data_IF_603006327340
#
_entry.id   IF_603006327340
#
_cell.length_a   1.000
_cell.length_b   1.000
_cell.length_c   1.000
_cell.angle_alpha   90.00
_cell.angle_beta   90.00
_cell.angle_gamma   90.00
#
_symmetry.space_group_name_H-M   'P 1'
#
loop_
_entity.id
_entity.type
_entity.pdbx_description
1 polymer ?
#
# COMPACT_ATOMS: atom_id res chain seq x y z
N UNK A 1 -21.04 26.22 -21.23
CA UNK A 1 -20.98 24.45 -20.45
C UNK A 1 -21.73 25.07 -19.05
N UNK A 2 -21.83 24.13 -17.93
CA UNK A 2 -22.13 23.73 -16.89
C UNK A 2 -20.60 23.82 -16.54
N UNK A 3 -20.60 24.24 -14.65
CA UNK A 3 -19.33 24.36 -14.26
C UNK A 3 -19.03 23.13 -13.57
N UNK A 4 -20.36 22.32 -13.45
CA UNK A 4 -20.24 21.23 -12.69
C UNK A 4 -21.09 20.18 -13.84
N UNK A 5 -20.03 19.09 -13.83
CA UNK A 5 -20.21 17.93 -14.89
C UNK A 5 -19.72 17.06 -14.07
N UNK A 6 -21.02 15.37 -14.46
CA UNK A 6 -20.83 14.23 -13.91
C UNK A 6 -19.38 13.37 -14.45
N UNK A 7 -19.07 12.53 -13.55
CA UNK A 7 -17.70 11.92 -14.63
C UNK A 7 -17.95 10.15 -14.43
N UNK A 8 -18.34 9.44 -15.42
CA UNK A 8 -17.88 7.82 -15.58
C UNK A 8 -16.42 7.60 -14.92
N UNK A 9 -16.38 7.28 -13.81
CA UNK A 9 -15.30 6.73 -13.08
C UNK A 9 -14.90 5.44 -13.93
N UNK A 10 -13.89 4.54 -13.47
CA UNK A 10 -13.26 3.39 -14.08
C UNK A 10 -13.47 2.15 -13.01
N UNK A 11 -13.67 1.30 -13.28
CA UNK A 11 -13.56 -0.26 -11.97
C UNK A 11 -12.60 -1.12 -12.49
N UNK A 12 -11.47 -1.04 -11.86
CA UNK A 12 -10.19 -2.18 -11.59
C UNK A 12 -10.78 -3.82 -10.71
N UNK A 13 -11.31 -4.69 -11.37
CA UNK A 13 -11.31 -6.05 -10.64
C UNK A 13 -10.46 -6.87 -10.33
N UNK A 14 -9.90 -6.01 -9.43
CA UNK A 14 -8.33 -6.84 -8.77
C UNK A 14 -8.35 -7.97 -8.22
N UNK A 15 -8.17 -9.50 -7.93
CA UNK A 15 -8.08 -10.56 -7.03
C UNK A 15 -8.03 -10.10 -5.55
N UNK A 16 -8.01 -9.07 -5.09
CA UNK A 16 -7.78 -8.83 -3.49
C UNK A 16 -9.14 -8.28 -3.47
N UNK A 17 -10.25 -7.47 -4.06
CA UNK A 17 -10.79 -6.68 -3.96
C UNK A 17 -12.09 -7.55 -3.69
N UNK A 18 -13.16 -6.56 -2.81
CA UNK A 18 -14.11 -7.60 -2.12
C UNK A 18 -15.54 -7.70 -3.25
N UNK A 19 -15.87 -8.95 -3.45
CA UNK A 19 -16.99 -9.45 -3.83
C UNK A 19 -18.05 -8.90 -4.03
N UNK A 20 -18.50 -8.50 -5.71
CA UNK A 20 -20.32 -7.87 -5.86
C UNK A 20 -20.24 -7.18 -5.11
N UNK A 21 -21.63 -6.95 -4.27
CA UNK A 21 -22.30 -5.91 -3.73
C UNK A 21 -21.89 -5.29 -2.27
N UNK A 22 -20.78 -6.47 -1.84
CA UNK A 22 -20.10 -6.21 -0.72
C UNK A 22 -18.87 -5.28 -0.81
N UNK A 23 -18.65 -5.37 -2.10
CA UNK A 23 -17.26 -4.24 -2.57
C UNK A 23 -17.99 -2.67 -2.81
N UNK A 24 -17.79 -1.71 -1.63
CA UNK A 24 -18.04 0.02 -2.26
C UNK A 24 -17.97 0.42 -3.79
N UNK A 25 -16.97 -0.13 -4.43
CA UNK A 25 -16.59 -0.12 -5.90
C UNK A 25 -17.79 -0.69 -6.76
N UNK A 26 -17.91 -1.70 -6.55
CA UNK A 26 -18.96 -2.31 -7.23
C UNK A 26 -20.73 -1.11 -6.82
N UNK A 27 -20.95 -1.24 -5.35
CA UNK A 27 -22.16 -0.18 -5.19
C UNK A 27 -22.12 0.95 -5.79
N UNK A 28 -21.20 2.08 -5.95
CA UNK A 28 -20.83 3.36 -6.59
C UNK A 28 -20.58 3.09 -8.32
N UNK A 29 -20.52 2.23 -9.02
CA UNK A 29 -20.49 1.85 -9.71
C UNK A 29 -22.01 1.27 -10.39
N UNK A 30 -22.22 0.74 -9.74
CA UNK A 30 -23.54 0.26 -9.79
C UNK A 30 -24.83 1.45 -10.22
N UNK A 31 -24.46 2.23 -8.78
CA UNK A 31 -25.38 3.89 -8.96
C UNK A 31 -25.40 4.24 -10.03
N UNK A 32 -24.46 4.31 -10.77
CA UNK A 32 -24.39 4.78 -12.48
C UNK A 32 -24.70 4.06 -13.30
N UNK A 33 -25.24 2.90 -13.47
CA UNK A 33 -25.63 1.99 -14.80
C UNK A 33 -26.01 2.68 -15.88
N UNK A 34 -26.63 3.47 -15.94
CA UNK A 34 -26.38 4.42 -17.25
C UNK A 34 -25.22 4.63 -18.14
N UNK A 35 -24.16 3.71 -17.26
CA UNK A 35 -22.70 4.37 -18.39
C UNK A 35 -22.62 2.47 -18.37
N UNK A 36 -23.48 1.57 -18.76
CA UNK A 36 -23.12 0.43 -19.27
C UNK A 36 -22.18 -0.54 -18.33
N UNK A 37 -22.09 -0.08 -17.09
CA UNK A 37 -21.71 -0.81 -15.77
C UNK A 37 -22.93 -2.01 -15.59
N UNK A 38 -22.25 -3.87 -15.45
CA UNK A 38 -22.78 -4.82 -15.43
C UNK A 38 -22.37 -5.17 -14.07
N UNK A 39 -23.08 -5.36 -13.04
CA UNK A 39 -22.58 -6.00 -12.11
C UNK A 39 -22.23 -8.03 -12.35
N UNK A 40 -21.89 -7.97 -11.43
CA UNK A 40 -21.32 -9.64 -11.12
C UNK A 40 -20.79 -9.97 -9.88
N UNK A 41 -22.31 -10.59 -9.48
CA UNK A 41 -21.81 -10.23 -8.04
C UNK A 41 -20.66 -11.59 -7.45
N UNK A 42 -20.15 -12.41 -8.59
CA UNK A 42 -19.07 -13.12 -8.09
C UNK A 42 -17.54 -12.63 -8.15
N UNK A 43 -17.89 -11.49 -9.18
CA UNK A 43 -16.33 -10.69 -9.54
C UNK A 43 -16.11 -9.51 -8.33
N UNK A 44 -14.57 -9.84 -8.06
CA UNK A 44 -14.05 -8.96 -7.17
C UNK A 44 -13.87 -7.31 -7.93
N UNK A 45 -14.03 -6.62 -7.23
CA UNK A 45 -14.03 -4.97 -7.33
C UNK A 45 -13.20 -4.28 -6.23
N UNK A 46 -12.48 -3.72 -6.72
CA UNK A 46 -10.98 -3.66 -6.11
C UNK A 46 -10.46 -2.41 -6.06
N UNK A 47 -11.40 -1.52 -7.12
CA UNK A 47 -10.65 -0.07 -7.34
C UNK A 47 -11.67 0.69 -7.95
N UNK A 48 -12.15 1.65 -7.84
CA UNK A 48 -12.74 3.27 -8.62
C UNK A 48 -12.07 4.07 -8.83
N UNK A 49 -11.51 4.40 -9.89
CA UNK A 49 -10.77 5.65 -10.75
C UNK A 49 -11.27 6.42 -11.08
N UNK A 50 -11.01 7.59 -10.47
CA UNK A 50 -11.53 9.22 -10.60
C UNK A 50 -10.28 10.02 -11.31
N UNK A 51 -9.99 10.32 -12.24
CA UNK A 51 -8.98 11.18 -12.76
C UNK A 51 -8.67 11.13 -14.19
N UNK A 52 -7.29 11.45 -14.50
CA UNK A 52 -7.26 11.43 -15.94
C UNK A 52 -6.04 9.90 -16.22
N UNK A 53 -5.90 9.35 -15.52
CA UNK A 53 -4.30 8.58 -15.98
C UNK A 53 -5.37 7.74 -17.06
N UNK A 54 -4.03 6.98 -17.41
CA UNK A 54 -3.62 6.90 -19.11
C UNK A 54 -4.29 5.67 -19.19
N UNK A 55 -3.72 4.83 -18.29
CA UNK A 55 -4.33 3.52 -17.93
C UNK A 55 -5.70 3.01 -17.60
N UNK A 56 -6.53 4.03 -17.17
CA UNK A 56 -8.10 3.78 -16.46
C UNK A 56 -8.64 5.04 -16.62
N UNK A 57 -8.90 6.39 -17.69
CA UNK A 57 -9.38 7.26 -18.01
C UNK A 57 -10.69 7.58 -17.48
N UNK A 58 -11.33 8.31 -16.59
CA UNK A 58 -12.64 8.67 -16.65
C UNK A 58 -13.15 9.60 -17.82
N UNK A 59 -14.45 9.36 -17.87
CA UNK A 59 -14.98 10.05 -19.08
C UNK A 59 -16.03 10.81 -18.59
N UNK A 60 -16.52 12.27 -19.59
CA UNK A 60 -17.92 12.92 -18.92
C UNK A 60 -18.87 11.73 -19.39
N UNK A 61 -20.07 11.83 -18.21
CA UNK A 61 -21.11 11.12 -18.68
C UNK A 61 -22.40 11.93 -19.55
N UNK A 62 -22.31 13.24 -19.51
CA UNK A 62 -23.42 14.19 -20.23
C UNK A 62 -22.77 13.86 -21.73
N UNK A 63 -21.47 13.74 -22.16
CA UNK A 63 -21.01 14.06 -23.41
C UNK A 63 -21.65 12.53 -24.15
N UNK A 64 -22.38 13.21 -25.64
CA UNK A 64 -22.53 11.95 -26.60
C UNK A 64 -21.13 11.11 -27.15
N UNK A 65 -19.99 11.71 -26.80
CA UNK A 65 -18.95 10.98 -27.28
C UNK A 65 -18.55 10.12 -26.05
N UNK A 66 -19.23 10.45 -25.00
CA UNK A 66 -17.74 10.08 -23.63
C UNK A 66 -16.61 10.25 -23.25
N UNK A 67 -16.43 11.72 -24.03
CA UNK A 67 -15.05 11.97 -24.13
C UNK A 67 -14.20 11.86 -22.66
N UNK A 68 -13.04 12.04 -22.80
CA UNK A 68 -11.54 11.38 -21.67
C UNK A 68 -11.95 12.68 -21.08
N UNK A 69 -11.79 12.88 -19.68
CA UNK A 69 -11.63 13.95 -18.83
C UNK A 69 -10.41 14.71 -19.11
N UNK A 70 -9.29 13.62 -19.50
CA UNK A 70 -7.58 14.64 -19.83
C UNK A 70 -8.23 15.53 -21.58
N UNK A 71 -9.31 15.12 -21.81
CA UNK A 71 -8.76 15.42 -23.47
C UNK A 71 -9.98 17.30 -22.95
N UNK A 72 -11.07 16.82 -22.30
CA UNK A 72 -11.67 18.10 -21.95
C UNK A 72 -10.89 19.34 -21.04
N UNK A 73 -10.20 18.66 -20.24
CA UNK A 73 -9.31 19.66 -19.39
C UNK A 73 -8.38 20.22 -20.22
N UNK A 74 -7.66 19.45 -21.86
CA UNK A 74 -7.18 20.14 -22.36
C UNK A 74 -7.42 21.40 -23.53
N UNK A 75 -8.64 20.77 -23.32
CA UNK A 75 -9.30 22.09 -24.24
C UNK A 75 -9.89 23.43 -23.50
N UNK A 76 -10.02 22.73 -21.93
CA UNK A 76 -10.72 23.82 -21.57
C UNK A 76 -9.45 24.42 -19.97
N UNK A 77 -8.33 24.68 -20.35
CA UNK A 77 -7.54 24.95 -18.86
C UNK A 77 -8.04 25.69 -18.20
N UNK A 78 -8.99 26.28 -18.22
CA UNK A 78 -9.43 27.44 -17.37
C UNK A 78 -9.52 26.27 -16.06
N UNK A 79 -10.43 25.50 -16.16
CA UNK A 79 -10.81 24.25 -15.50
C UNK A 79 -9.83 23.95 -14.58
N UNK A 80 -8.71 24.03 -15.00
CA UNK A 80 -7.34 23.55 -14.15
C UNK A 80 -6.84 24.43 -13.20
N UNK A 81 -6.73 25.91 -14.07
CA UNK A 81 -6.05 27.01 -13.61
C UNK A 81 -4.93 27.10 -14.25
N UNK A 82 -4.49 28.35 -14.23
CA UNK A 82 -3.30 28.46 -14.32
C UNK A 82 -1.95 28.54 -12.98
N UNK A 83 -2.22 28.82 -11.97
CA UNK A 83 -1.02 28.60 -10.74
C UNK A 83 -1.20 26.97 -10.64
N UNK A 84 -2.27 25.79 -11.22
CA UNK A 84 -2.14 24.16 -11.26
C UNK A 84 -1.15 23.61 -12.34
N UNK A 85 -1.46 24.54 -13.29
CA UNK A 85 -0.86 24.62 -14.82
C UNK A 85 0.76 24.38 -14.62
N UNK A 86 1.21 25.96 -14.32
CA UNK A 86 2.46 26.41 -13.95
C UNK A 86 3.43 25.29 -12.70
N UNK A 87 2.76 24.78 -12.18
CA UNK A 87 3.12 24.22 -11.57
C UNK A 87 3.70 22.60 -11.48
N UNK A 88 2.41 22.49 -11.97
CA UNK A 88 2.23 20.72 -12.46
C UNK A 88 2.67 20.56 -13.97
N UNK A 89 3.45 21.68 -14.38
CA UNK A 89 3.85 21.35 -15.91
C UNK A 89 4.31 19.79 -16.39
N UNK A 90 4.85 19.56 -15.86
CA UNK A 90 6.27 18.48 -15.84
C UNK A 90 5.80 17.07 -15.33
N UNK A 91 4.03 17.17 -14.74
CA UNK A 91 3.30 15.89 -14.80
C UNK A 91 2.23 16.20 -15.71
N UNK A 92 2.62 16.71 -16.84
CA UNK A 92 1.16 16.97 -17.75
C UNK A 92 0.01 17.60 -17.18
N UNK A 93 0.14 18.72 -16.81
CA UNK A 93 -1.18 19.28 -16.38
C UNK A 93 -1.35 20.07 -17.87
N UNK A 94 -0.88 20.77 -18.32
CA UNK A 94 -1.02 21.31 -19.67
C UNK A 94 -1.36 21.18 -20.65
N UNK A 95 -1.50 19.63 -20.58
CA UNK A 95 -1.94 18.46 -21.44
C UNK A 95 -3.14 17.91 -21.02
N UNK A 96 -3.92 18.64 -19.32
CA UNK A 96 -5.12 18.25 -19.29
C UNK A 96 -4.86 17.25 -17.86
N UNK A 97 -4.09 17.04 -17.42
CA UNK A 97 -3.50 16.17 -16.63
C UNK A 97 -3.88 16.30 -15.10
N UNK A 98 -4.87 15.41 -14.19
CA UNK A 98 -4.76 15.95 -12.88
C UNK A 98 -3.09 16.01 -12.22
N UNK A 99 -2.94 16.60 -11.69
CA UNK A 99 -1.47 16.16 -10.55
C UNK A 99 -1.85 15.13 -9.58
N UNK A 100 -3.18 14.40 -9.27
CA UNK A 100 -3.47 13.47 -8.31
C UNK A 100 -4.50 12.54 -9.19
N UNK A 101 -4.52 11.30 -8.58
CA UNK A 101 -5.63 10.28 -9.40
C UNK A 101 -6.30 10.15 -7.86
N UNK A 102 -7.67 10.20 -7.66
CA UNK A 102 -8.63 9.71 -6.84
C UNK A 102 -9.06 8.46 -6.85
N UNK A 103 -9.40 7.73 -6.06
CA UNK A 103 -9.52 6.28 -6.00
C UNK A 103 -10.42 5.50 -4.64
N UNK A 104 -11.50 5.12 -5.07
CA UNK A 104 -12.34 4.13 -4.10
C UNK A 104 -11.74 2.77 -4.01
N UNK A 105 -11.13 2.26 -2.69
CA UNK A 105 -10.26 0.81 -2.79
C UNK A 105 -11.54 0.13 -1.82
N UNK A 106 -11.91 -1.29 -2.21
CA UNK A 106 -12.80 -2.28 -1.22
C UNK A 106 -12.08 -3.16 -1.38
N UNK A 107 -11.09 -3.59 0.32
CA UNK A 107 -10.32 -4.31 -0.03
C UNK A 107 -10.48 -5.70 1.32
N UNK A 108 -10.51 -6.71 0.31
CA UNK A 108 -10.73 -7.82 1.21
C UNK A 108 -9.18 -9.01 1.59
N UNK A 109 -8.24 -8.79 0.53
CA UNK A 109 -7.07 -9.37 0.57
C UNK A 109 -6.20 -8.00 1.10
N UNK A 110 -4.99 -8.65 2.28
CA UNK A 110 -4.48 -7.64 2.01
C UNK A 110 -3.42 -6.98 1.29
N UNK A 111 -2.76 -5.78 0.61
CA UNK A 111 -2.01 -5.82 -0.49
C UNK A 111 -0.67 -6.02 0.40
N UNK A 112 0.12 -6.09 -0.89
CA UNK A 112 1.64 -6.15 -0.75
C UNK A 112 2.40 -5.34 0.11
N UNK A 113 3.20 -5.52 1.31
CA UNK A 113 4.04 -4.95 1.78
C UNK A 113 4.86 -4.18 1.15
N UNK A 114 4.65 -3.03 0.95
CA UNK A 114 5.00 -1.65 -0.60
C UNK A 114 5.77 -0.55 0.16
N UNK A 115 6.72 0.29 -0.52
CA UNK A 115 6.99 1.25 0.09
C UNK A 115 7.18 2.14 -1.52
N UNK A 116 6.63 3.64 -1.89
CA UNK A 116 6.97 4.49 -2.49
C UNK A 116 8.33 5.00 -2.67
N UNK A 117 8.86 5.18 -3.82
CA UNK A 117 10.32 5.66 -4.19
C UNK A 117 9.86 7.51 -4.35
N UNK A 118 10.74 8.19 -3.08
CA UNK A 118 10.73 9.81 -3.53
C UNK A 118 11.17 9.95 -5.10
N UNK A 119 11.17 11.10 -5.46
CA UNK A 119 11.03 12.00 -6.58
C UNK A 119 13.16 11.86 -7.56
N UNK A 120 13.76 11.70 -6.42
CA UNK A 120 14.96 11.12 -6.82
C UNK A 120 15.44 9.98 -7.39
N UNK A 121 14.46 8.75 -6.44
CA UNK A 121 14.54 6.88 -6.40
C UNK A 121 14.11 6.80 -7.69
N UNK A 122 12.90 7.62 -7.82
CA UNK A 122 12.26 7.22 -9.12
C UNK A 122 12.75 7.23 -10.07
N UNK A 123 13.43 8.72 -10.65
CA UNK A 123 14.03 9.01 -11.96
C UNK A 123 15.09 7.85 -11.92
N UNK A 124 16.03 8.24 -11.18
CA UNK A 124 16.87 6.67 -11.08
C UNK A 124 16.20 5.39 -11.74
N UNK A 125 15.36 4.85 -10.99
CA UNK A 125 14.48 3.68 -10.66
C UNK A 125 14.24 3.40 -12.35
N UNK A 126 13.18 4.19 -13.04
CA UNK A 126 12.81 4.54 -14.03
C UNK A 126 13.42 4.78 -15.35
N UNK A 127 14.79 5.43 -15.26
CA UNK A 127 15.97 5.30 -16.03
C UNK A 127 16.57 3.58 -16.29
N UNK A 128 16.85 3.54 -15.01
CA UNK A 128 17.85 1.29 -14.93
C UNK A 128 16.79 0.40 -15.16
N UNK A 129 15.54 0.40 -15.01
CA UNK A 129 14.23 -0.54 -15.08
C UNK A 129 13.01 0.00 -15.58
N UNK A 130 13.17 0.84 -16.87
CA UNK A 130 11.66 1.40 -16.95
C UNK A 130 10.26 0.13 -17.31
N UNK A 131 11.15 -0.83 -17.57
CA UNK A 131 9.92 -2.70 -17.48
C UNK A 131 9.59 -2.52 -15.92
N UNK A 132 9.49 -2.39 -15.07
CA UNK A 132 9.31 -2.20 -13.83
C UNK A 132 8.69 -0.63 -13.05
N UNK A 133 9.53 0.12 -13.54
CA UNK A 133 9.14 1.69 -12.62
C UNK A 133 8.99 2.66 -14.30
N UNK A 134 7.59 3.31 -14.10
CA UNK A 134 6.58 2.84 -14.96
C UNK A 134 6.52 4.32 -15.39
N UNK A 135 7.04 5.12 -14.53
CA UNK A 135 7.45 6.62 -14.67
C UNK A 135 8.40 7.02 -13.40
N UNK A 136 8.77 8.57 -13.92
CA UNK A 136 9.98 9.07 -12.99
C UNK A 136 9.23 10.10 -11.74
N UNK A 137 7.92 9.97 -11.23
CA UNK A 137 7.45 10.82 -10.16
C UNK A 137 7.30 9.20 -8.96
N UNK A 138 7.05 11.05 -8.02
CA UNK A 138 6.69 10.13 -6.27
C UNK A 138 5.84 9.79 -6.65
N UNK A 139 5.24 9.44 -5.27
CA UNK A 139 3.70 8.37 -4.92
C UNK A 139 3.42 8.70 -3.75
N UNK A 140 3.27 9.68 -3.30
CA UNK A 140 2.80 10.59 -1.92
C UNK A 140 1.42 10.41 -2.24
N UNK A 141 0.74 9.09 -0.52
CA UNK A 141 -0.57 8.89 -1.01
C UNK A 141 -1.20 9.28 0.31
N UNK A 142 -3.05 9.15 0.73
CA UNK A 142 -3.32 9.53 1.40
C UNK A 142 -4.77 8.42 1.05
N UNK A 143 -5.08 7.74 2.95
CA UNK A 143 -6.14 6.81 2.81
C UNK A 143 -6.89 6.92 3.96
N UNK A 144 -8.65 7.86 3.52
CA UNK A 144 -9.29 8.12 4.27
C UNK A 144 -10.66 6.38 4.35
N UNK A 145 -10.27 6.09 5.67
CA UNK A 145 -11.53 5.16 5.84
C UNK A 145 -13.10 5.51 5.74
N UNK A 146 -13.99 4.75 4.89
CA UNK A 146 -15.04 4.69 4.56
C UNK A 146 -15.81 3.77 5.90
N UNK A 147 -15.13 2.57 5.68
CA UNK A 147 -15.48 0.96 6.97
C UNK A 147 -14.50 1.36 7.87
N UNK A 148 -14.78 0.85 9.10
CA UNK A 148 -13.45 0.14 9.56
C UNK A 148 -12.42 -0.10 8.89
N UNK A 149 -10.92 0.55 8.88
CA UNK A 149 -10.18 -0.01 8.26
C UNK A 149 -8.62 -0.35 8.65
N UNK A 150 -8.09 -1.55 8.59
CA UNK A 150 -6.77 -2.00 9.08
C UNK A 150 -5.84 -1.94 8.16
N UNK A 151 -4.84 -1.03 8.57
CA UNK A 151 -3.61 -0.86 7.73
C UNK A 151 -2.14 -1.50 8.41
N UNK A 152 -1.09 -1.95 7.36
CA UNK A 152 0.16 -1.99 8.30
C UNK A 152 0.91 -0.87 8.11
N UNK A 153 1.26 0.22 8.64
CA UNK A 153 1.98 1.71 8.43
C UNK A 153 3.22 1.82 8.93
N UNK A 154 4.61 2.00 8.32
CA UNK A 154 5.68 2.18 9.67
C UNK A 154 5.92 1.27 10.23
N UNK A 155 7.06 1.37 11.05
CA UNK A 155 7.94 0.72 12.12
C UNK A 155 7.48 1.29 13.30
N UNK A 156 7.20 0.04 13.74
CA UNK A 156 7.03 -0.33 15.10
C UNK A 156 8.15 0.73 16.12
N UNK A 157 7.94 1.15 17.65
CA UNK A 157 8.58 1.48 18.23
C UNK A 157 9.58 0.77 18.94
N UNK A 158 11.27 0.44 18.71
CA UNK A 158 12.18 -0.32 19.06
C UNK A 158 11.93 -1.46 19.87
N UNK A 159 12.10 -1.00 20.96
CA UNK A 159 11.65 -2.05 22.08
C UNK A 159 10.26 -2.90 22.33
N UNK A 160 9.03 -2.43 21.09
CA UNK A 160 8.54 -3.36 20.97
C UNK A 160 8.51 -4.54 20.34
N UNK A 161 9.37 -4.16 19.27
CA UNK A 161 10.07 -4.82 18.09
C UNK A 161 10.70 -5.97 18.98
N UNK A 162 11.56 -5.28 19.94
CA UNK A 162 12.42 -6.16 20.86
C UNK A 162 12.17 -7.11 21.33
N UNK A 163 10.83 -6.78 21.83
CA UNK A 163 9.81 -7.78 23.23
C UNK A 163 9.70 -9.20 22.06
N UNK A 164 8.78 -8.93 21.06
CA UNK A 164 8.52 -9.89 20.17
C UNK A 164 9.86 -10.78 19.36
N UNK A 165 11.13 -10.20 19.12
CA UNK A 165 12.51 -10.84 19.10
C UNK A 165 12.20 -11.61 20.44
N UNK A 166 12.48 -11.26 21.78
CA UNK A 166 12.31 -11.89 23.06
C UNK A 166 11.39 -12.99 22.94
N UNK A 167 10.73 -13.17 22.79
CA UNK A 167 8.75 -13.27 23.00
C UNK A 167 8.85 -14.44 21.64
N UNK A 168 8.96 -14.29 20.85
CA UNK A 168 8.63 -15.07 19.52
C UNK A 168 9.94 -15.88 18.42
N UNK A 169 9.63 -16.87 18.96
CA UNK A 169 11.48 -17.77 18.75
C UNK A 169 11.11 -18.31 17.15
N UNK A 170 9.78 -17.89 16.19
CA UNK A 170 9.73 -18.11 15.11
C UNK A 170 10.38 -16.81 14.36
N UNK A 171 9.57 -16.10 14.62
CA UNK A 171 10.24 -14.48 14.18
C UNK A 171 11.58 -14.20 14.47
N UNK A 172 12.72 -15.10 15.94
CA UNK A 172 13.52 -14.80 15.76
C UNK A 172 14.16 -15.29 15.31
N UNK A 173 14.06 -16.52 14.59
CA UNK A 173 14.94 -17.18 14.24
C UNK A 173 15.25 -16.95 12.71
N UNK A 174 14.35 -16.12 11.92
CA UNK A 174 14.68 -15.11 10.59
C UNK A 174 15.97 -14.51 10.56
N UNK A 175 16.50 -13.58 12.02
CA UNK A 175 17.52 -12.75 12.48
C UNK A 175 18.91 -13.74 12.87
N UNK A 176 19.59 -13.00 12.20
CA UNK A 176 20.79 -13.53 12.66
C UNK A 176 21.37 -13.32 14.21
N UNK A 177 21.78 -14.49 14.92
CA UNK A 177 22.10 -13.77 16.53
C UNK A 177 22.96 -12.45 16.59
N UNK A 178 23.94 -12.02 16.17
CA UNK A 178 24.89 -10.97 16.18
C UNK A 178 23.54 -9.81 15.84
N UNK A 179 22.69 -9.86 14.97
CA UNK A 179 21.80 -8.89 14.54
C UNK A 179 20.75 -8.60 15.26
N UNK A 180 20.21 -9.66 16.27
CA UNK A 180 20.04 -9.87 17.44
C UNK A 180 19.81 -8.88 18.85
N UNK A 181 21.35 -9.36 18.77
CA UNK A 181 22.12 -9.00 20.25
C UNK A 181 22.22 -7.59 19.89
N UNK A 182 22.46 -6.82 18.80
CA UNK A 182 22.95 -5.58 18.71
C UNK A 182 21.93 -4.61 18.95
N UNK A 183 20.42 -5.37 17.86
CA UNK A 183 18.98 -4.60 18.04
C UNK A 183 18.89 -4.15 19.19
N UNK A 184 18.85 -5.47 20.16
CA UNK A 184 18.54 -5.47 21.42
C UNK A 184 19.32 -4.71 22.52
N UNK A 185 20.07 -4.63 22.39
CA UNK A 185 21.21 -3.62 22.99
C UNK A 185 20.85 -1.93 22.84
N UNK A 186 20.06 -1.49 21.45
CA UNK A 186 19.62 -0.29 21.56
C UNK A 186 18.39 -0.07 21.81
N UNK A 187 17.41 -1.08 22.12
CA UNK A 187 15.75 -1.30 21.86
C UNK A 187 15.37 -0.13 22.64
N UNK A 188 16.12 0.22 23.33
CA UNK A 188 15.50 1.03 24.48
C UNK A 188 16.28 2.40 24.63
N UNK A 189 16.82 2.85 23.51
CA UNK A 189 17.42 4.02 23.69
C UNK A 189 16.90 5.12 23.48
N UNK A 190 17.30 6.21 24.02
CA UNK A 190 16.73 7.51 24.19
C UNK A 190 16.81 8.49 22.69
N UNK A 191 17.68 8.18 21.77
CA UNK A 191 17.11 8.62 20.75
C UNK A 191 16.97 7.45 19.88
N UNK A 192 15.90 6.94 19.28
CA UNK A 192 15.18 5.63 18.57
C UNK A 192 15.51 6.08 16.92
N UNK A 193 15.73 7.66 16.68
CA UNK A 193 15.68 7.90 15.30
C UNK A 193 17.41 8.40 15.00
N UNK A 194 18.11 7.82 15.75
CA UNK A 194 19.63 8.11 15.48
C UNK A 194 20.05 7.50 14.52
N UNK A 195 21.51 7.58 14.00
CA UNK A 195 21.74 7.13 12.73
C UNK A 195 22.19 5.55 13.42
N UNK A 196 22.50 5.14 14.78
CA UNK A 196 22.80 3.79 15.32
C UNK A 196 21.46 3.14 15.22
N UNK A 197 20.42 3.45 15.78
CA UNK A 197 19.16 3.01 15.78
C UNK A 197 18.23 2.50 14.47
N UNK A 198 18.82 3.25 13.35
CA UNK A 198 18.13 3.81 12.51
C UNK A 198 18.90 2.25 11.38
N UNK A 199 20.12 1.96 11.33
CA UNK A 199 20.87 1.06 11.19
C UNK A 199 20.64 0.11 11.96
N UNK A 200 20.43 -0.15 13.02
CA UNK A 200 20.08 -1.21 13.57
C UNK A 200 18.52 -2.26 12.83
N UNK A 201 17.70 -1.14 12.88
CA UNK A 201 16.45 -1.52 12.70
C UNK A 201 16.32 -1.99 11.15
N UNK A 202 17.63 -1.14 10.15
CA UNK A 202 17.83 -1.52 8.81
C UNK A 202 18.04 -2.89 8.79
N UNK A 203 19.38 -3.32 9.56
CA UNK A 203 19.89 -4.22 9.92
C UNK A 203 18.82 -5.69 10.04
N UNK A 204 18.08 -5.29 10.60
CA UNK A 204 17.12 -6.75 11.27
C UNK A 204 15.81 -6.89 10.25
N UNK A 205 15.50 -5.94 9.45
CA UNK A 205 14.17 -5.60 8.68
C UNK A 205 14.84 -6.39 7.24
N UNK A 206 16.53 -5.78 6.88
CA UNK A 206 16.76 -6.98 6.15
C UNK A 206 17.09 -8.37 6.21
N UNK A 207 17.69 -8.57 7.66
CA UNK A 207 17.45 -9.97 7.43
C UNK A 207 16.53 -10.62 7.49
N UNK A 208 15.09 -10.13 7.90
CA UNK A 208 13.88 -10.67 7.66
C UNK A 208 13.81 -10.88 6.53
N UNK A 209 13.09 -9.82 5.76
CA UNK A 209 12.99 -9.49 3.94
C UNK A 209 13.87 -10.51 2.97
N UNK A 210 15.26 -10.86 3.38
CA UNK A 210 16.32 -11.84 3.04
C UNK A 210 16.08 -13.00 3.33
N UNK A 211 15.56 -13.53 4.20
CA UNK A 211 15.75 -14.61 5.17
C UNK A 211 15.10 -15.95 4.47
N UNK A 212 16.18 -16.94 4.07
CA UNK A 212 16.29 -18.17 2.93
C UNK A 212 14.49 -18.82 3.28
N UNK A 213 14.15 -19.24 2.23
CA UNK A 213 12.64 -20.08 2.02
C UNK A 213 12.88 -20.73 3.16
N UNK A 214 13.93 -21.79 3.22
CA UNK A 214 14.34 -22.83 3.74
C UNK A 214 14.27 -23.23 5.23
N UNK A 215 14.15 -21.36 5.90
CA UNK A 215 14.13 -21.30 7.08
C UNK A 215 13.09 -20.64 7.54
N UNK A 216 12.37 -19.53 6.80
CA UNK A 216 11.05 -18.69 6.96
C UNK A 216 10.13 -19.23 7.27
N UNK A 217 9.86 -20.48 5.92
CA UNK A 217 8.72 -20.92 5.64
C UNK A 217 8.03 -22.10 7.22
N UNK A 218 9.21 -22.79 7.38
CA UNK A 218 9.12 -23.81 8.71
C UNK A 218 8.44 -22.93 9.75
N UNK A 219 9.46 -21.52 9.69
CA UNK A 219 9.22 -21.30 11.18
C UNK A 219 7.94 -20.18 11.04
N UNK A 220 7.01 -19.67 9.81
CA UNK A 220 6.07 -19.51 9.66
C UNK A 220 4.87 -20.41 10.01
N UNK A 221 4.85 -21.56 9.88
CA UNK A 221 4.13 -22.84 9.78
C UNK A 221 4.01 -22.98 11.78
N UNK A 222 5.22 -23.32 11.65
CA UNK A 222 5.31 -23.56 13.25
C UNK A 222 4.61 -22.41 14.51
N UNK A 223 4.33 -21.23 14.00
CA UNK A 223 4.25 -20.04 14.49
C UNK A 223 2.40 -19.75 14.59
N UNK A 224 2.30 -20.87 12.67
CA UNK A 224 0.64 -20.72 12.54
C UNK A 224 0.33 -21.91 13.77
N UNK A 225 0.77 -22.79 13.87
CA UNK A 225 0.27 -24.22 15.01
C UNK A 225 0.53 -23.54 15.66
N UNK A 226 1.31 -23.19 16.88
CA UNK A 226 1.32 -22.20 18.06
C UNK A 226 0.31 -21.72 18.29
N UNK A 227 -0.14 -20.40 17.41
CA UNK A 227 -1.47 -19.67 17.79
C UNK A 227 -2.71 -20.18 17.65
N UNK A 228 -2.90 -20.86 16.72
CA UNK A 228 -3.87 -21.98 16.53
C UNK A 228 -4.07 -22.97 17.61
N UNK A 229 -2.60 -23.22 18.37
CA UNK A 229 -2.99 -24.27 20.06
C UNK A 229 -3.25 -23.04 21.05
N UNK A 230 -3.17 -22.07 20.72
CA UNK A 230 -3.84 -20.97 21.55
C UNK A 230 -2.28 -20.68 22.74
N UNK A 231 -1.31 -21.11 21.71
CA UNK A 231 0.05 -20.93 22.41
C UNK A 231 1.13 -19.71 22.36
N UNK A 232 -0.31 -18.54 22.13
CA UNK A 232 0.61 -17.24 22.18
C UNK A 232 0.26 -16.89 23.43
N UNK A 233 2.30 -15.76 23.76
CA UNK A 233 2.37 -14.85 24.55
C UNK A 233 1.62 -14.05 24.70
N UNK A 234 1.66 -13.21 25.78
CA UNK A 234 0.79 -12.32 26.39
C UNK A 234 1.49 -10.79 25.43
N UNK A 235 2.38 -10.85 24.70
CA UNK A 235 2.66 -9.53 23.58
C UNK A 235 1.98 -10.04 22.39
N UNK A 236 2.31 -10.84 22.56
CA UNK A 236 1.68 -11.19 20.52
C UNK A 236 0.26 -11.59 20.50
N UNK A 237 -0.65 -10.47 21.38
CA UNK A 237 -2.05 -11.27 21.57
C UNK A 237 -2.58 -9.88 19.92
N UNK A 238 -2.08 -9.03 20.33
CA UNK A 238 -2.34 -7.96 19.12
C UNK A 238 -2.04 -7.79 17.94
N UNK A 239 -0.76 -9.10 17.54
CA UNK A 239 -0.61 -9.65 16.40
C UNK A 239 -1.35 -11.14 15.70
N UNK A 240 -2.03 -11.83 16.85
CA UNK A 240 -2.01 -13.11 16.36
C UNK A 240 -3.47 -13.52 15.23
N UNK A 241 -4.21 -12.33 15.36
CA UNK A 241 -5.14 -12.03 14.42
C UNK A 241 -4.97 -12.06 13.26
N UNK A 242 -3.74 -10.83 13.17
CA UNK A 242 -3.34 -10.51 11.66
C UNK A 242 -2.43 -11.22 11.26
N UNK A 243 -1.85 -11.88 11.56
CA UNK A 243 -0.41 -12.97 11.54
C UNK A 243 -1.56 -14.07 10.51
N UNK A 244 -2.41 -14.38 11.43
CA UNK A 244 -3.40 -16.02 11.01
C UNK A 244 -4.37 -15.29 9.74
N UNK A 245 -4.50 -13.80 9.50
CA UNK A 245 -5.55 -13.58 8.55
C UNK A 245 -4.35 -13.85 7.36
N UNK A 246 -3.23 -12.79 7.50
CA UNK A 246 -1.97 -12.65 6.40
C UNK A 246 -1.90 -14.23 6.02
N UNK A 247 -1.66 -14.91 6.69
CA UNK A 247 -0.95 -16.17 6.28
C UNK A 247 -2.41 -16.92 5.57
N UNK A 248 -3.63 -16.78 5.93
CA UNK A 248 -4.39 -17.53 5.26
C UNK A 248 -4.74 -16.65 3.76
N UNK A 249 -4.25 -15.65 3.62
CA UNK A 249 -4.39 -14.85 2.43
C UNK A 249 -3.05 -15.33 1.44
N UNK A 250 -2.06 -15.19 2.53
CA UNK A 250 -0.63 -15.93 1.93
C UNK A 250 0.08 -16.73 2.25
N UNK A 251 -0.47 -18.27 1.82
CA UNK A 251 0.35 -19.35 2.68
C UNK A 251 1.96 -19.49 2.68
N UNK A 252 2.42 -19.31 3.71
CA UNK A 252 4.16 -19.70 3.85
C UNK A 252 4.65 -18.30 3.06
N UNK A 253 4.37 -16.54 3.28
CA UNK A 253 4.94 -15.65 2.35
C UNK A 253 5.20 -14.83 3.59
N UNK A 254 6.47 -14.77 3.44
CA UNK A 254 7.67 -13.96 4.07
C UNK A 254 7.14 -12.33 5.02
N UNK A 255 6.00 -12.01 4.00
CA UNK A 255 5.36 -10.65 4.71
C UNK A 255 4.48 -10.70 6.13
N UNK A 256 4.06 -11.89 6.18
CA UNK A 256 3.04 -12.22 7.15
C UNK A 256 4.41 -11.69 8.60
N UNK A 257 5.63 -11.94 8.56
CA UNK A 257 5.97 -11.57 9.59
C UNK A 257 6.57 -9.85 9.68
N UNK A 258 6.06 -9.33 8.77
CA UNK A 258 6.13 -7.83 9.22
C UNK A 258 4.90 -7.28 9.97
N UNK A 259 3.99 -8.47 10.29
CA UNK A 259 3.52 -8.16 11.43
C UNK A 259 3.61 -7.91 13.34
N UNK A 260 5.01 -8.08 13.36
CA UNK A 260 6.12 -7.69 14.47
C UNK A 260 6.72 -7.09 14.24
N UNK A 261 6.68 -6.29 13.07
CA UNK A 261 7.44 -4.64 12.60
C UNK A 261 6.91 -3.45 12.52
N UNK A 262 5.78 -3.73 11.84
CA UNK A 262 5.12 -2.75 10.98
C UNK A 262 4.33 -2.43 12.34
N UNK A 263 3.33 -1.15 12.60
CA UNK A 263 1.91 -1.00 13.43
C UNK A 263 0.86 -1.25 12.64
N UNK A 264 0.34 -2.15 13.17
CA UNK A 264 -1.34 -2.37 12.88
C UNK A 264 -1.93 -1.60 13.15
N UNK A 265 -2.57 -0.38 12.06
CA UNK A 265 -3.70 0.49 12.23
C UNK A 265 -5.15 -0.11 12.14
N UNK A 266 -5.44 0.58 13.53
CA UNK A 266 -7.25 -0.18 12.74
C UNK A 266 -7.94 1.87 13.22
N UNK A 267 -7.95 1.86 11.44
CA UNK A 267 -8.68 3.06 11.92
C UNK A 267 -10.31 3.34 11.97
N UNK A 268 -11.38 4.39 12.46
CA UNK A 268 -12.38 4.13 12.28
C UNK A 268 -12.97 4.82 10.90
N UNK A 269 -14.36 5.23 10.36
CA UNK A 269 -15.10 5.81 9.51
C UNK A 269 -14.47 6.81 9.69
N UNK A 270 -13.98 7.84 8.77
CA UNK A 270 -13.96 9.22 8.86
C UNK A 270 -12.47 9.83 9.30
N UNK A 271 -11.42 8.54 9.68
CA UNK A 271 -10.00 8.97 10.41
C UNK A 271 -9.12 8.61 8.46
N UNK A 272 -7.92 9.22 8.54
CA UNK A 272 -6.98 9.42 7.48
C UNK A 272 -5.85 8.78 8.29
N UNK A 273 -5.03 8.29 6.71
CA UNK A 273 -3.19 8.34 7.50
C UNK A 273 -2.81 8.79 5.76
N UNK A 274 -1.69 9.16 6.37
CA UNK A 274 -0.80 9.47 4.74
C UNK A 274 0.39 8.55 4.88
N UNK A 275 0.74 8.27 3.95
CA UNK A 275 2.25 7.91 3.64
C UNK A 275 3.07 8.45 2.93
N UNK A 276 3.90 8.83 3.83
CA UNK A 276 5.60 9.19 3.00
C UNK A 276 6.20 8.52 1.95
N UNK A 277 6.89 9.11 1.21
CA UNK A 277 7.89 8.24 0.28
C UNK A 277 8.69 7.69 1.64
N UNK A 278 9.39 6.70 0.97
CA UNK A 278 10.21 5.69 1.99
C UNK A 278 9.64 5.12 3.44
N UNK A 279 8.19 5.01 3.70
CA UNK A 279 7.51 4.38 4.84
C UNK A 279 7.10 3.31 4.24
N UNK A 280 7.44 2.11 4.61
CA UNK A 280 6.68 0.90 5.18
C UNK A 280 5.05 0.50 5.00
N UNK A 281 4.63 0.44 4.27
CA UNK A 281 3.11 -0.18 4.28
C UNK A 281 2.41 -1.09 3.56
N UNK A 282 1.29 -1.79 4.13
CA UNK A 282 0.35 -2.48 3.65
C UNK A 282 -1.56 -2.32 3.92
N UNK A 283 -1.95 -1.97 3.03
CA UNK A 283 -3.72 -2.28 3.32
C UNK A 283 -3.78 -3.37 3.83
N UNK A 284 -4.87 -3.89 4.60
CA UNK A 284 -5.39 -5.45 5.16
C UNK A 284 -6.34 -5.20 5.48
N UNK A 285 -7.36 -4.48 5.05
CA UNK A 285 -9.18 -4.60 4.52
C UNK A 285 -9.62 -3.45 5.02
N UNK A 286 -10.54 -2.98 4.50
CA UNK A 286 -12.04 -2.00 4.37
C UNK A 286 -11.81 -1.05 3.27
N UNK A 287 -12.87 -0.61 3.59
CA UNK A 287 -13.09 0.37 1.88
C UNK A 287 -12.56 1.81 2.65
N UNK A 288 -11.96 2.04 1.38
CA UNK A 288 -11.38 3.89 1.62
C UNK A 288 -11.67 4.35 0.99
N UNK A 289 -10.93 5.84 0.66
CA UNK A 289 -11.01 6.29 -0.20
C UNK A 289 -9.62 6.97 -0.17
N UNK A 290 -8.74 7.25 -1.39
CA UNK A 290 -7.72 7.54 -1.79
C UNK A 290 -7.46 8.49 -2.89
N UNK A 291 -6.14 8.81 -1.75
CA UNK A 291 -5.73 10.18 -2.96
C UNK A 291 -3.80 9.92 -3.19
N UNK A 292 -3.55 10.02 -4.35
CA UNK A 292 -2.25 9.93 -4.51
C UNK A 292 -1.75 10.57 -5.77
N UNK A 293 -0.55 10.64 -5.54
CA UNK A 293 0.20 11.53 -6.90
C UNK A 293 -0.12 11.03 -8.53
N UNK A 294 0.06 11.04 -9.71
CA UNK A 294 -0.02 10.12 -11.06
C UNK A 294 0.86 9.58 -11.07
N UNK A 295 1.43 8.57 -10.27
CA UNK A 295 2.22 7.10 -10.10
C UNK A 295 2.38 6.07 -10.06
N UNK A 296 2.35 5.04 -11.19
CA UNK A 296 2.61 3.49 -11.05
C UNK A 296 3.52 2.67 -9.83
N UNK A 297 4.89 3.80 -9.75
CA UNK A 297 5.58 3.50 -8.58
C UNK A 297 5.45 2.55 -7.63
N UNK A 298 5.70 1.10 -7.00
CA UNK A 298 5.56 0.80 -5.96
C UNK A 298 6.71 -0.73 -6.36
N UNK A 299 7.52 -0.46 -4.87
CA UNK A 299 8.64 -1.36 -4.48
C UNK A 299 7.89 -2.47 -3.67
N UNK A 300 8.37 -3.54 -3.79
CA UNK A 300 7.37 -4.70 -2.54
C UNK A 300 8.41 -5.51 -2.41
N UNK A 301 7.92 -6.40 -0.95
CA UNK A 301 8.67 -7.06 -0.75
C UNK A 301 7.88 -8.04 0.50
N UNK A 302 6.70 -8.13 0.38
CA UNK A 302 6.01 -9.23 0.38
C UNK A 302 4.48 -9.08 0.50
N UNK A 303 3.67 -10.19 0.92
CA UNK A 303 2.45 -10.62 0.63
C UNK A 303 1.95 -10.54 -0.73
N UNK A 304 2.60 -10.94 -1.61
CA UNK A 304 2.80 -10.52 -2.84
C UNK A 304 2.92 -11.98 -3.81
N UNK A 305 2.56 -11.96 -5.25
CA UNK A 305 2.51 -13.19 -6.03
C UNK A 305 3.38 -12.41 -7.31
N UNK A 306 3.43 -10.86 -7.38
CA UNK A 306 4.47 -10.15 -8.33
C UNK A 306 6.09 -9.55 -7.79
N UNK A 307 6.81 -9.43 -8.53
CA UNK A 307 7.61 -8.94 -8.34
C UNK A 307 8.42 -8.39 -6.96
N UNK A 308 9.17 -9.15 -6.35
CA UNK A 308 9.95 -8.30 -4.61
C UNK A 308 10.90 -7.54 -5.27
N UNK A 309 11.48 -6.44 -5.38
CA UNK A 309 12.54 -5.87 -5.53
C UNK A 309 12.58 -5.38 -4.04
N UNK A 310 13.53 -6.78 -2.87
CA UNK A 310 13.52 -6.24 -2.31
C UNK A 310 14.81 -5.17 -1.58
N UNK A 311 16.12 -5.76 -2.46
CA UNK A 311 17.68 -4.65 -2.04
C UNK A 311 16.74 -2.97 -2.68
N UNK A 312 15.99 -2.63 -3.20
CA UNK A 312 15.61 -1.37 -3.24
C UNK A 312 14.70 -0.64 -2.27
N UNK A 313 14.07 -1.74 -1.97
CA UNK A 313 13.01 -1.22 -0.69
C UNK A 313 13.61 -1.18 0.71
N UNK A 314 14.40 -2.18 0.57
CA UNK A 314 15.37 -1.67 1.90
C UNK A 314 16.29 -0.19 1.70
N UNK A 315 16.58 -0.14 0.91
CA UNK A 315 17.83 0.88 0.28
C UNK A 315 16.62 2.53 0.74
N UNK A 316 15.37 2.15 0.08
CA UNK A 316 14.47 3.47 0.37
C UNK A 316 14.15 3.71 1.62
N UNK A 317 13.98 2.43 2.24
CA UNK A 317 12.84 3.15 3.53
C UNK A 317 13.56 4.13 4.49
N UNK A 318 13.28 5.09 5.30
CA UNK A 318 13.73 6.50 6.36
C UNK A 318 13.97 5.12 7.44
N UNK A 319 13.37 4.13 7.97
CA UNK A 319 13.86 3.52 9.49
C UNK A 319 13.43 4.37 10.15
#
# INVERSE_FOLDING_TARGET
>A
MSAAFKLIPTTQKYDWGKVGLSSKVAQYAAAYSAAGFTLDENAPYAELWMGTHHSSPSRLLDSPSQEKLSDYLAAHPELLGSPVIERFRSEGAAEGNLPFLFKILAIEKALSIQTHPDKEMAQRLHKERPDVYKDANHKPEMALALTPFQAMCGFLPLARIADYIVDTPEFAALVPQAIREQFLSIASSDDPTGPTEKKALKDLFTAVMTAQESIFKPELEKLVARYHSGGAKASEKDVVDLALRLNSQFPGDIGVFCAFILNHLVLKPGEAIFLAAGEPHAYVSGDIAECMATSDNVIRAGLTPKLRDVPNLVAGLTY
#
